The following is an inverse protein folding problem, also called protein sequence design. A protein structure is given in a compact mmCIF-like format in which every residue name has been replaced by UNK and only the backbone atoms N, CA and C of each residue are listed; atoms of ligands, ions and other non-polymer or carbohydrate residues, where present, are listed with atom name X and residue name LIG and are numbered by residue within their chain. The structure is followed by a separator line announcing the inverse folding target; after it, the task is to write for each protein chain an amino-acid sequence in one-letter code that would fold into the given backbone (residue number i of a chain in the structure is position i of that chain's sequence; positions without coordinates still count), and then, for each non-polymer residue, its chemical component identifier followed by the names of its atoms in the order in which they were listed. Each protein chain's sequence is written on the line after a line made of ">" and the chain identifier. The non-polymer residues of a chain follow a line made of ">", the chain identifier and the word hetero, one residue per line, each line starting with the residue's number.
data_IF_099669609756
#
_entry.id   IF_099669609756
#
_cell.length_a   1.000
_cell.length_b   1.000
_cell.length_c   1.000
_cell.angle_alpha   90.00
_cell.angle_beta   90.00
_cell.angle_gamma   90.00
#
_symmetry.space_group_name_H-M   'P 1'
#
loop_
_entity.id
_entity.type
_entity.pdbx_description
1 polymer ?
#
# COMPACT_ATOMS: atom_id res chain seq x y z
N UNK A 1 -8.86 -4.77 -0.49
CA UNK A 1 -7.99 -4.04 -0.76
C UNK A 1 -8.40 -2.55 -0.27
N UNK A 2 -7.05 -1.86 -0.06
CA UNK A 2 -6.93 -0.42 0.41
C UNK A 2 -6.18 0.09 -0.39
N UNK A 3 -7.00 1.35 -0.33
CA UNK A 3 -5.85 3.17 -0.28
C UNK A 3 -4.97 3.38 0.33
N UNK A 4 -3.57 3.09 0.11
CA UNK A 4 -2.26 4.16 1.83
C UNK A 4 -1.65 4.84 1.10
N UNK A 5 -1.19 5.76 2.01
CA UNK A 5 0.60 6.39 1.30
C UNK A 5 1.41 5.97 2.05
N UNK A 6 2.36 6.16 0.88
CA UNK A 6 3.77 5.71 1.44
C UNK A 6 4.40 6.73 2.31
N UNK A 7 4.54 6.93 4.06
CA UNK A 7 5.02 7.13 4.92
C UNK A 7 6.85 6.89 4.98
N UNK A 8 7.20 5.47 4.69
CA UNK A 8 8.37 5.47 5.36
C UNK A 8 8.68 4.27 4.52
N UNK A 9 10.08 3.46 5.09
CA UNK A 9 10.98 2.42 4.17
C UNK A 9 10.97 1.21 5.69
N UNK A 10 11.21 0.10 5.68
CA UNK A 10 11.47 -0.71 7.08
C UNK A 10 12.11 -1.52 6.32
N UNK A 11 13.38 -1.94 7.04
CA UNK A 11 15.07 -2.45 7.08
C UNK A 11 14.98 -3.41 8.12
N UNK A 12 15.39 -4.47 7.83
CA UNK A 12 14.56 -5.57 8.16
C UNK A 12 16.18 -6.63 8.29
N UNK A 13 17.35 -6.80 8.88
CA UNK A 13 18.45 -7.23 8.51
C UNK A 13 18.67 -8.71 9.05
N UNK A 14 17.85 -9.21 9.84
CA UNK A 14 17.28 -10.60 10.04
C UNK A 14 15.69 -11.18 10.06
N UNK A 15 15.88 -12.06 9.00
CA UNK A 15 14.36 -12.36 8.60
C UNK A 15 14.49 -13.39 7.94
N UNK A 16 12.81 -13.75 7.72
CA UNK A 16 12.79 -15.10 7.03
C UNK A 16 13.67 -15.45 5.76
N UNK A 17 14.37 -16.47 5.42
CA UNK A 17 14.60 -16.69 4.27
C UNK A 17 14.06 -16.43 2.76
N UNK A 18 12.34 -16.54 3.09
CA UNK A 18 11.62 -16.76 2.23
C UNK A 18 10.96 -15.12 1.34
N UNK A 19 11.96 -14.27 2.79
CA UNK A 19 11.54 -12.52 2.49
C UNK A 19 12.55 -12.14 2.11
N UNK A 20 13.96 -12.84 1.76
CA UNK A 20 14.93 -12.14 1.20
C UNK A 20 14.86 -11.97 0.01
N UNK A 21 15.49 -10.59 0.00
CA UNK A 21 15.29 -9.78 -1.25
C UNK A 21 14.01 -8.76 -1.43
N UNK A 22 12.92 -9.41 -0.33
CA UNK A 22 11.76 -8.05 -0.76
C UNK A 22 12.14 -6.77 0.02
N UNK A 23 11.05 -5.74 -0.23
CA UNK A 23 11.79 -4.44 -0.13
C UNK A 23 10.04 -4.47 0.74
N UNK A 24 10.24 -3.84 2.09
CA UNK A 24 9.11 -3.30 2.63
C UNK A 24 8.85 -2.05 3.05
N UNK A 25 7.81 -1.91 3.09
CA UNK A 25 7.28 0.22 2.98
C UNK A 25 6.40 -0.39 4.24
N UNK A 26 6.44 1.32 5.01
CA UNK A 26 5.60 1.65 5.83
C UNK A 26 4.12 2.49 5.35
N UNK A 27 3.24 2.04 5.26
CA UNK A 27 2.05 2.77 4.52
C UNK A 27 0.99 3.07 5.79
N UNK A 28 0.27 3.91 5.25
CA UNK A 28 -0.81 4.66 6.30
C UNK A 28 -2.41 4.27 5.24
N UNK A 29 -3.39 3.67 5.76
CA UNK A 29 -4.31 3.66 4.91
C UNK A 29 -4.57 5.19 4.73
N UNK A 30 -5.90 5.23 3.94
CA UNK A 30 -6.79 6.67 3.72
C UNK A 30 -8.41 6.01 3.42
N UNK A 31 -9.14 6.85 4.14
CA UNK A 31 -10.07 6.36 4.22
C UNK A 31 -11.20 7.49 3.11
N UNK A 32 -12.15 7.12 2.74
CA UNK A 32 -12.75 7.75 2.07
C UNK A 32 -14.51 7.64 2.61
N UNK A 33 -14.78 8.18 3.40
CA UNK A 33 -15.98 8.06 4.71
C UNK A 33 -17.70 8.69 3.77
N UNK A 34 -17.68 8.85 2.24
CA UNK A 34 -18.99 8.84 1.95
C UNK A 34 -18.64 9.65 -0.02
N UNK A 35 -19.45 9.37 -0.62
CA UNK A 35 -19.10 9.38 -2.02
C UNK A 35 -19.45 11.25 -2.48
N UNK A 36 -19.44 11.59 -1.37
CA UNK A 36 -19.43 13.03 -1.45
C UNK A 36 -18.16 13.85 -0.87
N UNK A 37 -17.22 12.82 -0.47
CA UNK A 37 -16.08 13.41 0.36
C UNK A 37 -15.36 14.41 -0.67
N UNK A 38 -14.43 15.41 0.09
CA UNK A 38 -13.91 16.24 -1.14
C UNK A 38 -12.45 16.11 -0.77
N UNK A 39 -12.00 15.35 0.55
CA UNK A 39 -10.67 14.72 0.89
C UNK A 39 -10.68 13.35 1.42
N UNK A 40 -10.28 12.68 1.89
CA UNK A 40 -9.48 11.50 2.62
C UNK A 40 -8.74 11.78 3.54
N UNK A 41 -9.68 11.36 4.78
CA UNK A 41 -8.99 11.29 6.35
C UNK A 41 -7.65 10.17 6.27
N UNK A 42 -6.73 10.31 7.12
CA UNK A 42 -5.34 9.51 7.22
C UNK A 42 -6.20 8.55 8.30
N UNK A 43 -5.62 7.21 8.21
CA UNK A 43 -6.18 6.26 9.50
C UNK A 43 -5.37 6.36 10.34
N UNK A 44 -5.62 5.44 11.51
CA UNK A 44 -4.86 5.91 12.97
C UNK A 44 -3.75 5.08 13.12
N UNK A 45 -3.65 3.82 12.43
CA UNK A 45 -2.54 2.78 12.22
C UNK A 45 -1.88 3.22 10.85
N UNK A 46 -0.42 2.34 11.06
CA UNK A 46 0.53 2.40 9.94
C UNK A 46 0.23 0.63 9.72
N UNK A 47 0.73 0.13 8.60
CA UNK A 47 1.06 -1.29 8.40
C UNK A 47 2.36 -1.17 7.51
N UNK A 48 2.84 -2.56 7.56
CA UNK A 48 3.88 -2.91 7.00
C UNK A 48 3.53 -3.82 5.46
N UNK A 49 3.55 -3.66 4.44
CA UNK A 49 3.48 -3.69 3.33
C UNK A 49 5.06 -4.35 2.54
N UNK A 50 4.72 -5.68 1.65
CA UNK A 50 5.91 -5.71 0.90
C UNK A 50 6.04 -5.22 -0.61
N UNK A 51 7.24 -4.52 -1.13
CA UNK A 51 6.17 -3.74 -2.16
C UNK A 51 7.28 -3.91 -3.62
N UNK A 52 6.82 -4.16 -4.72
CA UNK A 52 7.70 -5.31 -6.04
C UNK A 52 7.26 -4.14 -7.07
N UNK A 53 7.47 -3.04 -6.91
CA UNK A 53 6.76 -1.92 -7.75
C UNK A 53 7.81 -0.72 -7.71
N UNK A 54 8.44 -0.17 -6.69
CA UNK A 54 8.75 0.46 -6.33
C UNK A 54 8.55 2.08 -6.41
N UNK A 55 7.66 1.59 -5.47
CA UNK A 55 7.07 2.88 -4.64
C UNK A 55 7.61 3.62 -3.84
N UNK A 56 7.46 5.17 -3.81
CA UNK A 56 8.62 5.92 -2.61
C UNK A 56 7.52 6.38 -2.21
N UNK A 57 8.02 7.76 -0.76
CA UNK A 57 7.77 8.26 0.09
C UNK A 57 6.71 9.18 -0.46
N UNK A 58 5.68 9.28 0.33
CA UNK A 58 4.47 10.19 -0.71
C UNK A 58 3.46 9.89 -1.66
N UNK A 59 3.57 8.47 -2.01
CA UNK A 59 3.04 8.11 -3.58
C UNK A 59 1.58 7.50 -2.45
N UNK A 60 0.71 6.82 -3.08
CA UNK A 60 -0.24 6.78 -3.00
C UNK A 60 -0.63 5.25 -3.55
N UNK A 61 -0.87 4.19 -3.23
CA UNK A 61 -0.52 2.60 -3.69
C UNK A 61 -1.96 2.12 -3.08
N UNK A 62 -2.12 1.13 -3.91
CA UNK A 62 -3.03 0.22 -3.65
C UNK A 62 -2.86 -1.20 -2.91
N UNK A 63 -3.16 -1.73 -2.16
CA UNK A 63 -2.36 -2.33 -1.21
C UNK A 63 -3.62 -3.97 -1.00
N UNK A 64 -2.97 -4.94 -1.68
CA UNK A 64 -4.28 -6.47 -1.08
C UNK A 64 -3.71 -7.18 -0.08
N UNK A 65 -4.36 -7.90 0.96
CA UNK A 65 -4.03 -7.72 2.25
C UNK A 65 -4.44 -9.34 2.18
N UNK A 66 -4.28 -9.98 3.17
CA UNK A 66 -4.38 -11.60 3.52
C UNK A 66 -3.47 -12.61 2.44
N UNK A 67 -4.56 -13.66 2.38
CA UNK A 67 -4.11 -14.90 1.43
C UNK A 67 -3.96 -14.44 -0.37
N UNK A 68 -4.73 -13.16 -0.86
CA UNK A 68 -4.40 -12.79 -1.87
C UNK A 68 -3.08 -11.83 -1.97
N UNK A 69 -2.22 -11.51 -1.06
CA UNK A 69 -1.36 -10.87 -0.77
C UNK A 69 -0.02 -12.27 -1.47
N UNK A 70 -0.20 -13.15 -0.96
CA UNK A 70 0.82 -14.03 -1.83
C UNK A 70 0.94 -14.25 -3.10
N UNK A 71 -0.15 -14.48 -3.56
CA UNK A 71 -0.80 -14.49 -5.13
C UNK A 71 -0.05 -13.38 -5.73
N UNK A 72 -0.53 -12.13 -5.35
CA UNK A 72 0.19 -10.87 -6.21
C UNK A 72 1.76 -10.78 -5.83
N UNK A 73 2.60 -11.46 -5.45
CA UNK A 73 3.79 -11.27 -4.67
C UNK A 73 4.46 -12.16 -5.45
N UNK A 74 3.88 -12.81 -6.51
CA UNK A 74 4.39 -14.61 -7.39
C UNK A 74 4.99 -15.17 -6.39
N UNK A 75 4.70 -15.69 -5.26
CA UNK A 75 5.04 -16.38 -4.58
C UNK A 75 4.55 -17.23 -3.48
N UNK A 76 3.83 -18.04 -3.74
CA UNK A 76 3.03 -18.70 -2.69
C UNK A 76 3.19 -19.21 -1.06
N UNK A 77 4.76 -19.36 -1.27
CA UNK A 77 5.13 -19.72 0.02
C UNK A 77 5.85 -18.65 0.77
N UNK A 78 5.18 -17.72 0.38
CA UNK A 78 6.25 -15.92 0.77
C UNK A 78 5.21 -15.87 1.98
N UNK A 79 5.86 -15.55 3.12
CA UNK A 79 5.13 -15.22 4.36
C UNK A 79 4.56 -13.73 4.92
N UNK A 80 3.80 -13.52 2.87
CA UNK A 80 3.37 -11.62 3.25
C UNK A 80 1.69 -11.81 3.23
N UNK A 81 1.82 -11.23 4.21
CA UNK A 81 -0.17 -10.14 3.89
C UNK A 81 -0.50 -9.37 3.49
N UNK A 82 0.39 -8.50 3.38
CA UNK A 82 0.15 -6.93 3.11
C UNK A 82 1.08 -6.72 1.49
N UNK A 83 0.48 -6.62 0.24
CA UNK A 83 1.33 -6.33 -1.04
C UNK A 83 0.89 -5.36 -1.55
N UNK A 84 1.99 -4.23 -2.14
CA UNK A 84 1.69 -2.62 -3.17
C UNK A 84 1.22 -3.49 -4.29
N UNK A 85 -0.04 -3.36 -5.09
CA UNK A 85 -0.32 -3.93 -6.32
C UNK A 85 -0.59 -3.03 -7.42
N UNK A 86 -0.56 -1.64 -6.97
CA UNK A 86 -0.60 -0.46 -7.82
C UNK A 86 -0.07 0.88 -7.36
N UNK A 87 0.21 1.83 -8.35
CA UNK A 87 0.52 3.16 -7.73
C UNK A 87 -0.03 3.67 -8.48
N UNK A 88 -1.18 4.68 -7.68
CA UNK A 88 -2.02 5.28 -7.87
C UNK A 88 -1.85 6.57 -8.41
N UNK A 89 -2.53 7.05 -9.83
CA UNK A 89 -1.80 8.51 -10.44
C UNK A 89 -3.42 9.58 -9.97
N UNK A 90 -4.49 9.05 -9.72
CA UNK A 90 -5.52 9.78 -9.49
C UNK A 90 -6.66 9.03 -8.85
N UNK A 91 -7.36 9.74 -7.66
CA UNK A 91 -8.26 9.36 -7.12
C UNK A 91 -9.62 10.46 -7.16
N UNK A 92 -10.79 9.92 -7.71
CA UNK A 92 -11.75 10.92 -7.85
C UNK A 92 -12.85 10.26 -7.00
N UNK A 93 -13.77 10.90 -6.78
CA UNK A 93 -14.78 10.91 -5.70
C UNK A 93 -16.14 11.56 -6.24
N UNK A 94 -17.16 11.34 -6.97
CA UNK A 94 -18.25 11.69 -7.41
C UNK A 94 -17.87 12.74 -8.69
N UNK A 95 -17.77 14.20 -8.03
CA UNK A 95 -16.97 15.35 -9.53
C UNK A 95 -15.84 16.00 -8.44
N UNK A 96 -15.25 15.91 -7.70
CA UNK A 96 -14.23 15.68 -6.51
C UNK A 96 -12.88 14.94 -6.90
N UNK A 97 -11.83 15.67 -7.36
CA UNK A 97 -10.16 14.62 -7.59
C UNK A 97 -10.12 14.76 -6.23
N UNK A 98 -9.87 14.12 -5.43
CA UNK A 98 -8.77 13.99 -4.12
C UNK A 98 -7.77 13.74 -3.97
N UNK A 99 -6.84 13.12 -5.55
CA UNK A 99 -5.71 12.86 -5.54
C UNK A 99 -5.57 12.65 -7.07
N UNK A 100 -4.26 13.67 -7.30
CA UNK A 100 -3.42 13.95 -8.74
C UNK A 100 -1.87 13.27 -8.74
N UNK A 101 -1.64 12.43 -9.05
CA UNK A 101 -0.02 12.72 -9.40
C UNK A 101 0.74 12.96 -10.11
N UNK A 102 1.99 13.63 -9.90
CA UNK A 102 2.29 15.07 -10.27
C UNK A 102 3.62 13.87 -11.80
#
# INVERSE_FOLDING_TARGET
>A
MILARVEGSVVATKKNKKMTGNKFLLVRPLVIDSPTAKEWKPGTSTIVVTDTLGAGEGEIVLVVQGSSARLAADDKDSPVDAVVIGIVDTVDVGKHILFKAQ
#
